data_IF_052938361430
#
_entry.id   IF_052938361430
#
_cell.length_a   1.000
_cell.length_b   1.000
_cell.length_c   1.000
_cell.angle_alpha   90.00
_cell.angle_beta   90.00
_cell.angle_gamma   90.00
#
_symmetry.space_group_name_H-M   'P 1'
#
loop_
_entity.id
_entity.type
_entity.pdbx_description
1 polymer ?
#
# COMPACT_ATOMS: atom_id res chain seq x y z
N UNK A 1 30.00 -37.39 -1.89
CA UNK A 1 30.50 -37.05 -0.30
C UNK A 1 30.67 -35.34 -0.54
N UNK A 2 29.77 -34.71 -0.29
CA UNK A 2 29.57 -33.04 -0.77
C UNK A 2 29.79 -32.54 0.46
N UNK A 3 31.11 -31.75 0.38
CA UNK A 3 32.05 -30.56 0.82
C UNK A 3 30.69 -29.34 1.88
N UNK A 4 30.71 -29.88 3.24
CA UNK A 4 30.28 -29.44 4.67
C UNK A 4 31.07 -27.82 4.99
N UNK A 5 31.78 -27.50 3.77
CA UNK A 5 32.65 -26.28 4.78
C UNK A 5 32.58 -25.03 4.75
N UNK A 6 31.52 -24.31 3.77
CA UNK A 6 31.09 -23.36 3.44
C UNK A 6 29.72 -22.92 4.02
N UNK A 7 29.25 -23.28 4.47
CA UNK A 7 27.98 -23.00 5.20
C UNK A 7 28.01 -22.08 6.65
N UNK A 8 29.04 -22.39 7.19
CA UNK A 8 29.63 -21.53 8.78
C UNK A 8 29.33 -20.02 8.49
N UNK A 9 30.02 -19.52 7.68
CA UNK A 9 29.73 -18.22 7.77
C UNK A 9 28.78 -17.17 7.33
N UNK A 10 27.64 -17.99 6.37
CA UNK A 10 26.48 -17.50 6.41
C UNK A 10 25.25 -17.61 7.43
N UNK A 11 25.38 -18.54 7.90
CA UNK A 11 24.67 -18.75 9.15
C UNK A 11 25.16 -17.64 10.44
N UNK A 12 26.47 -17.41 10.59
CA UNK A 12 26.42 -16.35 11.36
C UNK A 12 26.27 -15.26 10.81
N UNK A 13 26.32 -14.29 9.45
CA UNK A 13 25.66 -13.43 8.78
C UNK A 13 24.45 -13.61 8.84
N UNK A 14 23.62 -14.16 8.78
CA UNK A 14 21.88 -14.32 8.69
C UNK A 14 21.90 -13.87 10.72
N UNK A 15 22.29 -14.89 11.47
CA UNK A 15 22.07 -14.52 12.89
C UNK A 15 22.79 -12.73 13.32
N UNK A 16 23.41 -12.59 12.78
CA UNK A 16 24.02 -11.04 12.90
C UNK A 16 23.24 -9.98 12.79
N UNK A 17 22.40 -10.25 11.53
CA UNK A 17 21.49 -9.50 10.55
C UNK A 17 20.32 -9.64 11.34
N UNK A 18 19.50 -10.70 11.88
CA UNK A 18 18.71 -11.24 12.67
C UNK A 18 18.80 -9.91 14.29
N UNK A 19 19.84 -10.43 14.91
CA UNK A 19 19.90 -9.98 16.35
C UNK A 19 20.28 -8.35 15.33
N UNK A 20 20.40 -7.57 14.71
CA UNK A 20 20.66 -6.34 14.60
C UNK A 20 19.39 -5.43 14.35
N UNK A 21 18.69 -6.59 13.63
CA UNK A 21 17.31 -6.21 13.69
C UNK A 21 16.55 -5.90 14.93
N UNK A 22 16.75 -6.70 16.26
CA UNK A 22 15.57 -6.83 17.18
C UNK A 22 16.55 -5.42 18.10
N UNK A 23 17.63 -4.71 18.20
CA UNK A 23 17.87 -3.54 18.72
C UNK A 23 17.72 -2.21 18.64
N UNK A 24 16.67 -2.66 17.20
CA UNK A 24 16.25 -0.96 16.88
C UNK A 24 15.88 -0.23 17.63
N UNK A 25 15.81 1.10 17.41
CA UNK A 25 14.86 2.14 18.06
C UNK A 25 13.72 2.21 17.80
N UNK A 26 12.71 1.94 19.16
CA UNK A 26 11.27 1.80 18.78
C UNK A 26 10.97 3.53 18.34
N UNK A 27 10.53 3.93 17.42
CA UNK A 27 9.93 5.28 17.43
C UNK A 27 8.10 4.74 16.90
N UNK A 28 7.85 5.46 17.70
CA UNK A 28 6.27 5.13 17.78
C UNK A 28 5.57 5.39 15.85
N UNK A 29 5.13 4.33 15.96
CA UNK A 29 3.97 4.27 14.09
C UNK A 29 2.85 5.33 14.57
N UNK A 30 3.12 6.55 13.74
CA UNK A 30 1.96 7.31 13.36
C UNK A 30 1.19 7.05 12.28
N UNK A 31 1.00 6.16 11.69
CA UNK A 31 0.06 5.76 10.64
C UNK A 31 -0.41 4.49 11.29
N UNK A 32 -2.06 4.09 11.15
CA UNK A 32 -2.57 2.78 11.60
C UNK A 32 -1.97 1.94 9.88
N UNK A 33 -1.45 1.04 10.42
CA UNK A 33 -0.82 -0.15 9.88
C UNK A 33 -2.18 -1.00 9.54
N UNK A 34 -2.31 -0.85 8.31
CA UNK A 34 -3.88 -1.71 8.04
C UNK A 34 -3.88 -3.23 7.91
N UNK A 35 -3.99 -4.14 8.64
CA UNK A 35 -3.92 -5.66 8.39
C UNK A 35 -4.75 -6.30 7.32
N UNK A 36 -4.85 -5.52 5.94
CA UNK A 36 -5.96 -5.68 5.03
C UNK A 36 -4.56 -5.30 3.75
N UNK A 37 -3.83 -5.14 4.28
CA UNK A 37 -2.87 -4.95 3.18
C UNK A 37 -2.73 -5.99 2.23
N UNK A 38 -2.50 -7.21 2.62
CA UNK A 38 -2.20 -8.66 2.27
C UNK A 38 -3.50 -8.77 0.93
N UNK A 39 -4.55 -8.16 1.45
CA UNK A 39 -5.34 -8.55 0.98
C UNK A 39 -6.01 -7.32 -0.66
N UNK A 40 -5.29 -6.52 -0.36
CA UNK A 40 -5.07 -5.30 -1.14
C UNK A 40 -3.71 -4.24 -1.02
N UNK A 41 -2.50 -4.97 -1.88
CA UNK A 41 -1.62 -4.74 -2.02
C UNK A 41 -1.27 -3.39 -2.90
N UNK A 42 -2.60 -2.58 -3.29
CA UNK A 42 -2.34 -1.37 -4.12
C UNK A 42 -3.23 -0.71 -2.97
N UNK A 43 -3.50 -0.91 -2.09
CA UNK A 43 -3.03 0.42 -1.23
C UNK A 43 -1.89 0.91 -0.36
N UNK A 44 -0.56 0.12 -0.14
CA UNK A 44 0.30 0.53 0.18
C UNK A 44 1.20 1.12 -1.10
N UNK A 45 1.01 0.18 -2.36
CA UNK A 45 1.90 0.39 -3.36
C UNK A 45 1.60 0.91 -4.88
N UNK A 46 1.65 2.11 -5.10
CA UNK A 46 0.84 2.02 -6.15
C UNK A 46 1.62 1.37 -7.68
N UNK A 47 3.02 0.99 -7.42
CA UNK A 47 3.21 -0.01 -8.46
C UNK A 47 2.11 -1.42 -8.69
N UNK A 48 1.55 -1.74 -7.98
CA UNK A 48 0.42 -2.81 -7.93
C UNK A 48 -0.58 -2.34 -9.02
N UNK A 49 -0.75 -1.01 -9.31
CA UNK A 49 -1.82 -0.78 -10.40
C UNK A 49 -1.91 -1.60 -11.21
N UNK A 50 -3.05 -2.58 -11.53
CA UNK A 50 -3.43 -3.36 -12.77
C UNK A 50 -1.99 -4.52 -12.92
N UNK A 51 -2.00 -4.60 -12.04
CA UNK A 51 -1.00 -5.93 -12.00
C UNK A 51 -1.17 -7.18 -12.88
N UNK A 52 -2.74 -7.91 -12.26
CA UNK A 52 -3.32 -8.66 -11.94
C UNK A 52 -3.68 -8.69 -13.90
N UNK A 53 -3.74 -7.89 -14.32
CA UNK A 53 -3.91 -7.62 -15.66
C UNK A 53 -5.46 -7.79 -16.21
N UNK A 54 -6.42 -7.62 -15.37
CA UNK A 54 -7.98 -7.50 -14.89
C UNK A 54 -8.16 -6.58 -14.68
N UNK A 55 -9.43 -5.81 -14.48
CA UNK A 55 -10.21 -4.65 -13.67
C UNK A 55 -10.64 -5.52 -12.25
N UNK A 56 -10.44 -4.52 -11.51
CA UNK A 56 -10.57 -5.48 -10.26
C UNK A 56 -10.86 -3.67 -9.01
N UNK A 57 -12.56 -4.25 -8.38
CA UNK A 57 -12.94 -3.42 -7.73
C UNK A 57 -13.75 -4.24 -6.54
N UNK A 58 -12.54 -3.41 -5.06
CA UNK A 58 -13.01 -4.02 -4.01
C UNK A 58 -13.20 -3.16 -2.93
N UNK A 59 -14.15 -3.26 -2.44
CA UNK A 59 -14.54 -3.06 -1.14
C UNK A 59 -14.25 -3.26 0.24
N UNK A 60 -13.63 -2.41 1.29
CA UNK A 60 -13.12 -2.79 2.07
C UNK A 60 -14.00 -2.40 3.17
N UNK A 61 -14.48 -2.91 4.09
CA UNK A 61 -15.33 -2.22 5.13
C UNK A 61 -14.60 -2.95 6.31
N UNK A 62 -14.31 -1.84 7.60
CA UNK A 62 -13.72 -2.63 8.65
C UNK A 62 -14.08 -1.74 10.14
N UNK A 63 -14.58 -2.18 10.67
CA UNK A 63 -15.10 -2.06 11.75
C UNK A 63 -14.01 -2.66 13.06
N UNK A 64 -13.69 -1.80 13.89
CA UNK A 64 -13.05 -2.51 15.38
C UNK A 64 -14.19 -2.06 16.43
N UNK A 65 -13.70 -2.91 17.38
CA UNK A 65 -14.48 -2.24 18.92
C UNK A 65 -15.72 -2.18 19.08
N UNK A 66 -16.38 -2.88 18.19
CA UNK A 66 -17.93 -3.19 17.68
C UNK A 66 -18.58 -3.09 18.68
N UNK A 67 -19.90 -1.72 19.26
CA UNK A 67 -20.35 -1.78 20.34
C UNK A 67 -19.76 -0.93 21.38
N UNK A 68 -18.80 -0.19 21.67
CA UNK A 68 -17.90 1.44 21.72
C UNK A 68 -18.72 2.61 20.84
N UNK A 69 -19.08 3.61 21.62
CA UNK A 69 -19.18 4.82 21.02
C UNK A 69 -17.90 5.43 20.29
N UNK A 70 -18.27 5.74 19.12
CA UNK A 70 -17.11 6.57 18.63
C UNK A 70 -16.15 5.47 17.97
N UNK A 71 -16.58 4.02 17.86
CA UNK A 71 -15.11 2.98 17.64
C UNK A 71 -14.29 3.57 16.27
N UNK A 72 -13.66 3.03 15.90
CA UNK A 72 -12.72 3.27 14.99
C UNK A 72 -13.03 2.45 13.81
N UNK A 73 -13.27 3.19 12.29
CA UNK A 73 -14.31 2.51 11.43
C UNK A 73 -13.65 2.68 9.88
N UNK A 74 -13.44 1.96 9.28
CA UNK A 74 -12.66 2.28 7.90
C UNK A 74 -13.64 2.01 6.82
N UNK A 75 -13.71 2.81 5.55
CA UNK A 75 -14.62 2.59 4.45
C UNK A 75 -13.69 2.81 3.49
N UNK A 76 -13.15 1.59 2.89
CA UNK A 76 -12.71 2.04 1.29
C UNK A 76 -13.17 1.03 0.26
N UNK A 77 -13.04 1.93 -1.25
CA UNK A 77 -13.49 1.46 -2.58
C UNK A 77 -12.32 1.58 -3.60
N UNK A 78 -11.86 0.81 -3.57
CA UNK A 78 -10.71 0.77 -4.87
C UNK A 78 -11.07 0.22 -6.15
N UNK A 79 -10.59 0.66 -6.95
CA UNK A 79 -10.70 0.35 -8.51
C UNK A 79 -9.12 0.73 -9.21
N UNK A 80 -8.80 -0.61 -10.10
CA UNK A 80 -7.37 -0.71 -10.60
C UNK A 80 -7.64 -1.83 -11.90
N UNK A 81 -6.99 -1.35 -12.84
CA UNK A 81 -7.12 -1.76 -14.35
C UNK A 81 -5.57 -1.79 -14.98
N UNK A 82 -5.30 -2.61 -15.53
CA UNK A 82 -4.27 -2.72 -16.65
C UNK A 82 -5.05 -2.42 -17.98
N UNK A 83 -4.11 -0.82 -18.90
CA UNK A 83 -5.12 -0.33 -19.52
C UNK A 83 -4.18 -1.25 -21.44
N UNK A 84 -5.15 -2.24 -21.39
CA UNK A 84 -4.83 -3.25 -22.51
C UNK A 84 -4.44 -2.79 -23.80
N UNK A 85 -3.89 -2.67 -24.88
CA UNK A 85 -3.81 -2.12 -26.06
C UNK A 85 -5.05 -3.08 -27.16
N UNK A 86 -4.92 -4.03 -26.49
CA UNK A 86 -6.40 -4.49 -27.76
C UNK A 86 -7.87 -5.51 -26.36
N UNK A 87 -8.75 -4.58 -26.15
CA UNK A 87 -9.93 -4.73 -25.38
C UNK A 87 -10.37 -6.29 -26.08
N UNK A 88 -10.20 -6.83 -25.07
CA UNK A 88 -10.40 -8.22 -24.86
C UNK A 88 -11.94 -8.63 -23.88
N UNK A 89 -13.37 -8.91 -24.64
CA UNK A 89 -14.52 -8.96 -23.77
C UNK A 89 -14.17 -10.63 -23.71
N UNK A 90 -14.13 -11.40 -22.72
CA UNK A 90 -14.53 -13.02 -22.56
C UNK A 90 -15.49 -13.14 -22.81
N UNK A 91 -16.20 -13.85 -23.87
CA UNK A 91 -17.28 -14.21 -23.90
C UNK A 91 -17.03 -15.97 -23.60
N UNK A 92 -17.16 -16.28 -22.71
CA UNK A 92 -17.17 -17.49 -21.97
C UNK A 92 -17.71 -18.93 -23.03
N UNK A 93 -17.27 -19.50 -23.85
CA UNK A 93 -17.70 -20.68 -24.46
C UNK A 93 -17.65 -21.98 -23.90
N UNK A 94 -18.80 -22.31 -23.91
CA UNK A 94 -18.95 -23.59 -23.01
C UNK A 94 -18.26 -25.11 -23.98
N UNK A 95 -16.87 -24.96 -24.65
CA UNK A 95 -16.75 -25.86 -25.03
C UNK A 95 -14.93 -25.78 -25.35
N UNK A 96 -14.19 -26.34 -24.71
CA UNK A 96 -12.49 -26.52 -24.61
C UNK A 96 -11.78 -25.57 -23.40
N UNK A 97 -11.37 -26.00 -22.52
CA UNK A 97 -9.81 -25.30 -21.67
C UNK A 97 -9.11 -24.05 -22.24
N UNK A 98 -10.01 -22.61 -21.97
CA UNK A 98 -9.96 -21.23 -21.82
C UNK A 98 -8.43 -21.27 -20.84
N UNK A 99 -7.54 -22.03 -20.82
CA UNK A 99 -6.13 -21.18 -20.40
C UNK A 99 -6.15 -19.66 -21.08
N UNK A 100 -6.76 -18.65 -19.65
CA UNK A 100 -6.38 -17.58 -20.29
C UNK A 100 -5.05 -17.06 -19.97
N UNK A 101 -4.47 -16.80 -20.98
CA UNK A 101 -2.97 -16.21 -21.36
C UNK A 101 -3.24 -14.85 -21.65
N UNK A 102 -2.64 -14.20 -20.46
CA UNK A 102 -2.59 -12.74 -20.31
C UNK A 102 -2.27 -12.08 -21.95
N UNK A 103 -2.99 -11.78 -22.79
CA UNK A 103 -2.03 -11.33 -24.10
C UNK A 103 -0.99 -10.23 -23.89
N UNK A 104 -0.16 -9.66 -24.26
CA UNK A 104 0.70 -8.71 -24.20
C UNK A 104 0.37 -7.30 -24.35
N UNK A 105 -0.31 -7.09 -23.44
CA UNK A 105 -1.37 -6.00 -23.88
C UNK A 105 -1.66 -5.12 -22.24
N UNK A 106 -1.03 -3.97 -22.81
CA UNK A 106 -0.79 -2.99 -21.43
C UNK A 106 0.43 -2.67 -20.62
N UNK A 107 1.27 -1.94 -20.82
CA UNK A 107 2.34 -2.02 -19.63
C UNK A 107 1.71 -1.04 -18.95
N UNK A 108 0.41 0.22 -19.07
CA UNK A 108 0.57 0.80 -18.55
C UNK A 108 -0.95 0.40 -17.37
N UNK A 109 -0.95 0.62 -16.05
CA UNK A 109 -1.72 0.14 -15.19
C UNK A 109 -2.16 1.64 -14.43
N UNK A 110 -3.85 1.61 -14.01
CA UNK A 110 -4.15 2.86 -13.92
C UNK A 110 -5.68 2.75 -12.46
N UNK A 111 -5.23 3.29 -11.17
CA UNK A 111 -6.11 2.69 -10.40
C UNK A 111 -6.19 3.98 -9.03
N UNK A 112 -7.06 4.08 -8.15
CA UNK A 112 -7.23 4.32 -7.45
C UNK A 112 -7.98 4.53 -6.40
N UNK A 113 -8.29 4.82 -5.49
CA UNK A 113 -9.30 4.24 -4.26
C UNK A 113 -9.52 5.73 -3.86
N UNK A 114 -10.70 5.54 -3.36
CA UNK A 114 -11.54 6.78 -2.25
C UNK A 114 -11.88 6.17 -0.57
N UNK A 115 -11.37 6.65 0.50
CA UNK A 115 -11.33 6.12 1.64
C UNK A 115 -11.64 7.15 2.18
N UNK A 116 -12.61 6.67 3.42
CA UNK A 116 -13.16 7.04 4.36
C UNK A 116 -12.88 6.47 6.33
N UNK A 117 -11.95 7.35 6.43
CA UNK A 117 -10.90 6.64 7.89
C UNK A 117 -12.17 7.57 9.03
N UNK A 118 -12.57 7.01 10.05
CA UNK A 118 -13.13 7.61 11.79
C UNK A 118 -12.67 6.85 12.97
N UNK A 119 -11.83 7.63 13.34
CA UNK A 119 -11.01 7.24 14.70
C UNK A 119 -11.79 7.68 15.70
N UNK A 120 -12.85 7.54 16.48
CA UNK A 120 -13.34 8.91 17.55
C UNK A 120 -13.49 10.27 16.67
N UNK A 121 -12.36 11.37 17.51
CA UNK A 121 -13.36 12.50 17.16
C UNK A 121 -12.08 12.88 15.74
N UNK A 122 -11.39 12.10 15.37
CA UNK A 122 -10.91 12.63 13.66
C UNK A 122 -11.60 11.63 13.07
N UNK A 123 -11.70 12.49 11.55
CA UNK A 123 -12.10 12.08 10.66
C UNK A 123 -11.42 12.64 9.42
N UNK A 124 -11.16 11.34 8.78
CA UNK A 124 -9.98 11.45 7.37
C UNK A 124 -10.75 11.03 6.34
N UNK A 125 -11.20 11.53 5.34
CA UNK A 125 -11.46 11.39 3.62
C UNK A 125 -10.77 11.60 3.07
N UNK A 126 -10.13 10.21 1.84
CA UNK A 126 -9.76 10.77 0.69
C UNK A 126 -9.54 10.00 -0.09
N UNK A 127 -8.77 10.56 -1.37
CA UNK A 127 -8.96 10.13 -2.55
C UNK A 127 -7.38 9.65 -3.08
N UNK A 128 -6.98 8.79 -3.91
CA UNK A 128 -5.65 8.31 -4.43
C UNK A 128 -5.98 7.84 -5.50
N UNK A 129 -5.31 8.65 -6.51
CA UNK A 129 -5.29 8.49 -8.40
C UNK A 129 -3.32 7.37 -8.29
N UNK A 130 -3.34 6.68 -8.81
CA UNK A 130 -2.19 6.10 -8.77
C UNK A 130 -2.31 5.68 -10.85
N UNK A 131 -0.81 5.90 -10.98
CA UNK A 131 -0.53 5.45 -12.83
C UNK A 131 1.06 4.05 -12.53
N UNK A 132 0.87 3.44 -13.11
CA UNK A 132 2.01 2.48 -12.96
C UNK A 132 2.22 1.93 -14.30
N UNK A 133 3.42 1.47 -14.47
CA UNK A 133 4.15 0.89 -15.72
C UNK A 133 4.56 0.35 -15.41
N UNK A 134 4.65 -1.22 -15.87
CA UNK A 134 4.68 -2.27 -15.96
C UNK A 134 6.32 -2.91 -17.09
N UNK A 135 7.47 -2.64 -16.71
CA UNK A 135 8.48 -3.13 -18.12
C UNK A 135 8.15 -4.84 -17.86
N UNK A 136 7.63 -5.42 -18.96
CA UNK A 136 8.53 -6.88 -18.82
C UNK A 136 9.89 -6.87 -19.54
N UNK A 137 10.70 -8.02 -17.99
CA UNK A 137 12.37 -8.19 -18.62
C UNK A 137 12.44 -9.12 -19.10
N UNK A 138 11.42 -9.79 -20.07
CA UNK A 138 11.55 -11.07 -20.63
C UNK A 138 11.35 -12.46 -20.15
N UNK A 139 11.40 -13.69 -20.65
CA UNK A 139 11.48 -14.84 -20.26
C UNK A 139 13.04 -15.36 -19.48
N UNK A 140 13.51 -15.90 -18.83
CA UNK A 140 14.68 -16.56 -18.30
C UNK A 140 14.67 -18.12 -19.22
N UNK A 141 16.01 -18.24 -19.43
CA UNK A 141 16.13 -20.02 -20.09
C UNK A 141 14.80 -20.95 -19.31
N UNK A 142 14.39 -20.81 -18.36
CA UNK A 142 12.92 -21.64 -17.53
C UNK A 142 11.61 -21.21 -17.51
N UNK A 143 11.62 -20.31 -18.91
CA UNK A 143 10.18 -19.65 -19.35
C UNK A 143 9.72 -18.92 -18.19
N UNK A 144 10.36 -18.39 -17.02
CA UNK A 144 9.46 -17.58 -15.97
C UNK A 144 9.32 -15.88 -16.50
N UNK A 145 7.90 -15.94 -15.89
CA UNK A 145 8.29 -13.82 -16.48
C UNK A 145 8.36 -12.88 -15.72
N UNK A 146 9.00 -12.40 -16.19
CA UNK A 146 10.15 -11.57 -15.02
C UNK A 146 9.23 -10.03 -15.34
N UNK A 147 8.40 -9.54 -14.02
CA UNK A 147 7.90 -8.23 -14.40
C UNK A 147 8.54 -7.01 -13.27
N UNK A 148 9.36 -6.01 -13.60
CA UNK A 148 9.50 -4.73 -12.93
C UNK A 148 8.48 -3.73 -13.53
N UNK A 149 8.13 -3.05 -12.15
CA UNK A 149 7.08 -2.04 -12.17
C UNK A 149 6.95 -1.15 -11.85
N UNK A 150 6.96 0.40 -12.19
CA UNK A 150 7.00 1.08 -11.09
C UNK A 150 5.61 2.05 -11.14
N UNK A 151 5.41 2.99 -10.07
CA UNK A 151 4.32 3.39 -9.45
C UNK A 151 4.41 4.71 -9.29
N UNK A 152 3.46 5.64 -9.25
CA UNK A 152 3.22 7.02 -9.32
C UNK A 152 1.55 7.19 -8.60
N UNK A 153 1.95 7.56 -7.30
CA UNK A 153 0.45 7.81 -6.77
C UNK A 153 0.09 9.46 -6.67
N UNK A 154 -1.16 9.79 -6.68
CA UNK A 154 -1.27 11.42 -6.27
C UNK A 154 -2.45 10.97 -4.94
N UNK A 155 -1.83 11.36 -3.51
CA UNK A 155 -3.04 11.19 -2.71
C UNK A 155 -3.82 12.45 -1.99
N UNK A 156 -5.09 12.69 -2.09
CA UNK A 156 -5.14 14.04 -1.30
C UNK A 156 -6.35 13.50 -0.70
N UNK A 157 -6.16 14.26 0.66
CA UNK A 157 -7.13 13.58 1.82
C UNK A 157 -7.53 14.85 3.41
N UNK A 158 -8.34 14.96 3.34
CA UNK A 158 -9.27 16.07 4.29
C UNK A 158 -8.78 15.28 5.25
N UNK A 159 -8.59 16.12 6.79
CA UNK A 159 -8.49 16.02 8.02
C UNK A 159 -9.73 16.53 8.62
N UNK A 160 -10.40 16.31 9.56
CA UNK A 160 -11.35 16.94 9.85
C UNK A 160 -11.57 16.50 11.46
N UNK A 161 -11.66 16.82 12.35
CA UNK A 161 -11.75 16.75 14.22
C UNK A 161 -13.12 17.58 14.46
N UNK A 162 -13.90 16.25 15.20
CA UNK A 162 -15.40 16.97 15.34
C UNK A 162 -15.02 16.92 17.17
N UNK A 163 -15.30 17.92 17.67
CA UNK A 163 -15.15 18.00 18.96
C UNK A 163 -16.67 17.89 19.79
N UNK A 164 -17.86 17.36 18.62
CA UNK A 164 -19.51 17.59 19.57
C UNK A 164 -19.08 16.48 20.79
N UNK A 165 -19.08 16.57 21.96
CA UNK A 165 -19.34 15.79 23.30
C UNK A 165 -18.06 15.95 24.08
N UNK A 166 -16.66 16.13 23.51
CA UNK A 166 -15.61 16.72 24.79
C UNK A 166 -15.59 17.85 25.71
N UNK A 167 -15.75 17.23 26.91
CA UNK A 167 -15.56 18.87 27.81
C UNK A 167 -13.69 19.28 27.66
N UNK A 168 -14.37 20.09 26.77
CA UNK A 168 -12.76 21.07 26.19
C UNK A 168 -13.12 22.35 27.19
N UNK A 169 -11.53 22.82 27.81
CA UNK A 169 -11.23 24.17 28.17
C UNK A 169 -12.19 25.18 27.32
N UNK A 170 -12.77 25.95 27.68
CA UNK A 170 -12.88 27.16 26.71
C UNK A 170 -12.12 28.26 26.35
N UNK A 171 -10.86 28.21 27.20
CA UNK A 171 -9.46 29.08 27.54
C UNK A 171 -8.63 28.46 26.32
N UNK A 172 -8.58 26.90 26.23
CA UNK A 172 -7.40 26.06 25.36
C UNK A 172 -6.90 27.16 23.73
N UNK A 173 -6.06 28.01 23.81
CA UNK A 173 -5.77 28.62 22.44
C UNK A 173 -5.86 27.21 21.40
N UNK A 174 -4.89 26.08 21.34
CA UNK A 174 -5.14 25.07 20.52
C UNK A 174 -6.42 24.80 20.12
N UNK A 175 -7.25 25.22 20.42
CA UNK A 175 -8.24 23.80 20.09
C UNK A 175 -9.21 25.07 19.76
N UNK A 176 -9.22 26.19 19.85
CA UNK A 176 -10.32 26.98 19.69
C UNK A 176 -10.17 28.31 18.11
N UNK A 177 -8.85 28.07 17.72
CA UNK A 177 -8.07 29.16 16.98
C UNK A 177 -8.03 27.93 15.52
N UNK A 178 -7.87 26.45 15.10
CA UNK A 178 -7.88 25.47 14.31
C UNK A 178 -8.71 25.43 13.40
N UNK A 179 -8.14 25.40 11.70
CA UNK A 179 -9.39 25.22 10.91
C UNK A 179 -9.74 23.96 10.77
N UNK A 180 -10.79 23.31 11.04
CA UNK A 180 -11.93 22.13 11.40
C UNK A 180 -11.35 20.99 10.31
N UNK A 181 -11.29 21.59 9.13
CA UNK A 181 -10.70 21.03 8.25
C UNK A 181 -9.24 21.37 6.99
N UNK A 182 -8.67 20.65 7.28
CA UNK A 182 -6.92 20.67 6.26
C UNK A 182 -6.98 19.61 5.05
N UNK A 183 -7.32 20.73 4.14
CA UNK A 183 -6.72 19.58 2.76
C UNK A 183 -5.27 19.43 2.38
N UNK A 184 -4.53 18.08 2.52
CA UNK A 184 -3.12 17.79 2.41
C UNK A 184 -2.61 16.93 0.94
N UNK A 185 -2.84 17.44 -0.29
CA UNK A 185 -1.87 16.71 -1.08
C UNK A 185 -0.22 16.16 -0.65
N UNK A 186 -0.37 15.01 -1.19
CA UNK A 186 0.81 14.15 -0.96
C UNK A 186 1.07 13.17 -2.68
N UNK A 187 2.22 12.95 -2.35
CA UNK A 187 2.61 11.81 -3.66
C UNK A 187 3.26 10.69 -2.86
N UNK A 188 3.16 9.73 -4.04
CA UNK A 188 3.54 8.16 -3.39
C UNK A 188 4.45 7.60 -4.70
N UNK A 189 5.36 7.03 -4.25
CA UNK A 189 5.99 6.51 -5.11
C UNK A 189 6.33 4.67 -5.11
N UNK A 190 6.54 4.11 -5.84
CA UNK A 190 6.17 2.88 -5.77
C UNK A 190 7.52 2.19 -7.09
N UNK A 191 7.53 1.19 -6.30
CA UNK A 191 8.92 -0.15 -7.16
C UNK A 191 8.42 -1.63 -6.85
N UNK A 192 8.33 -2.13 -7.73
CA UNK A 192 7.96 -3.87 -7.81
C UNK A 192 8.37 -4.83 -8.60
N UNK A 193 9.07 -5.59 -8.48
CA UNK A 193 9.65 -6.58 -8.85
C UNK A 193 9.16 -8.20 -8.61
N UNK A 194 8.60 -8.85 -9.63
CA UNK A 194 7.98 -10.22 -9.72
C UNK A 194 8.53 -10.94 -10.58
N UNK A 195 8.31 -12.04 -10.27
CA UNK A 195 8.86 -13.56 -10.81
C UNK A 195 7.77 -14.13 -10.40
N UNK A 196 7.67 -15.74 -11.15
CA UNK A 196 6.91 -16.88 -11.08
C UNK A 196 6.96 -17.39 -9.26
N UNK A 197 8.24 -17.06 -8.64
CA UNK A 197 8.54 -17.67 -7.48
C UNK A 197 8.53 -16.63 -6.25
N UNK A 198 8.78 -15.47 -6.42
CA UNK A 198 9.39 -14.54 -6.09
C UNK A 198 8.86 -13.30 -5.83
N UNK A 199 8.44 -12.14 -5.39
CA UNK A 199 8.08 -11.12 -5.38
C UNK A 199 9.00 -10.36 -4.38
N UNK A 200 9.43 -9.18 -4.94
CA UNK A 200 9.99 -7.68 -4.46
C UNK A 200 9.19 -6.70 -4.35
N UNK A 201 8.72 -5.63 -3.35
CA UNK A 201 8.16 -4.32 -3.46
C UNK A 201 8.53 -3.21 -2.40
N UNK A 202 8.84 -1.98 -2.88
CA UNK A 202 9.64 -1.06 -2.20
C UNK A 202 8.45 -0.38 -2.64
N UNK A 203 8.06 0.42 -1.34
CA UNK A 203 7.08 2.06 -1.59
C UNK A 203 7.33 3.20 -0.78
N UNK A 204 7.02 4.10 -0.85
CA UNK A 204 7.32 5.39 -0.43
C UNK A 204 6.14 6.51 -0.29
N UNK A 205 5.41 6.36 0.87
CA UNK A 205 4.44 7.28 1.10
C UNK A 205 4.64 8.47 1.21
N UNK A 206 3.65 9.79 1.65
CA UNK A 206 4.25 11.00 2.32
C UNK A 206 5.66 11.39 1.64
N UNK A 207 5.52 11.70 0.41
CA UNK A 207 6.74 12.16 -0.19
C UNK A 207 6.89 13.34 -0.24
N UNK A 208 5.49 14.50 -0.12
CA UNK A 208 5.31 16.05 -0.23
C UNK A 208 5.70 16.43 1.66
N UNK A 209 5.58 15.22 2.63
CA UNK A 209 5.60 15.59 4.38
C UNK A 209 5.21 17.01 4.37
N UNK A 210 4.01 16.87 3.79
CA UNK A 210 2.90 17.90 4.07
C UNK A 210 3.26 18.68 5.17
N UNK A 211 3.76 19.80 5.59
CA UNK A 211 3.75 20.88 6.91
C UNK A 211 2.08 21.03 7.00
N UNK A 212 1.78 19.94 8.36
CA UNK A 212 0.39 20.40 8.32
C UNK A 212 0.71 21.71 9.47
N UNK A 213 0.26 22.87 9.16
CA UNK A 213 0.76 23.96 9.75
C UNK A 213 -0.27 24.18 10.46
N UNK A 214 -0.63 23.40 11.49
CA UNK A 214 -1.44 23.33 12.70
C UNK A 214 -1.33 24.38 13.68
N UNK A 215 -1.98 25.85 13.32
CA UNK A 215 -1.46 26.80 13.82
C UNK A 215 -0.70 28.31 13.29
N UNK A 216 -1.46 29.33 13.36
CA UNK A 216 -1.17 30.72 12.73
C UNK A 216 -0.40 31.49 13.89
N UNK A 217 0.40 30.82 14.66
CA UNK A 217 1.49 31.57 15.84
C UNK A 217 2.75 31.56 14.87
N UNK A 218 3.71 32.58 14.67
CA UNK A 218 5.29 32.75 14.19
C UNK A 218 5.97 31.68 15.38
N UNK A 219 5.71 30.42 15.68
CA UNK A 219 6.44 29.84 16.13
C UNK A 219 6.88 28.32 15.64
N UNK A 220 8.06 28.16 14.77
CA UNK A 220 8.50 27.07 14.22
C UNK A 220 7.54 25.57 14.63
N UNK A 221 6.69 25.12 14.77
CA UNK A 221 6.30 23.82 14.65
C UNK A 221 5.49 23.64 13.60
N UNK A 222 6.13 23.31 12.79
CA UNK A 222 6.80 22.04 11.68
C UNK A 222 6.27 20.80 12.11
N UNK A 223 5.08 20.19 12.07
CA UNK A 223 4.20 18.99 12.67
C UNK A 223 4.40 18.40 11.03
N UNK A 224 5.39 18.37 10.46
CA UNK A 224 5.36 17.75 9.14
C UNK A 224 5.27 16.34 9.12
N UNK A 225 4.64 15.87 8.20
CA UNK A 225 3.99 14.23 8.51
C UNK A 225 5.00 13.65 7.72
N UNK A 226 5.87 12.33 8.38
CA UNK A 226 6.89 11.76 7.87
C UNK A 226 6.64 10.82 6.65
N UNK A 227 7.52 10.90 5.79
CA UNK A 227 7.66 9.88 4.79
C UNK A 227 7.44 8.44 5.47
N UNK A 228 7.20 7.15 4.62
CA UNK A 228 7.18 6.41 5.18
C UNK A 228 7.37 5.03 4.02
N UNK A 229 8.19 4.71 4.40
CA UNK A 229 8.97 3.54 3.81
C UNK A 229 8.35 2.26 3.47
N UNK A 230 8.28 1.43 2.48
CA UNK A 230 7.57 -0.28 3.02
C UNK A 230 8.15 -0.57 2.00
N UNK A 231 8.93 -2.23 2.37
CA UNK A 231 9.15 -3.11 1.55
C UNK A 231 8.23 -4.35 2.67
N UNK A 232 8.06 -4.60 1.24
CA UNK A 232 7.25 -5.79 1.05
C UNK A 232 7.93 -7.23 0.19
N UNK A 233 7.92 -8.44 0.55
CA UNK A 233 8.27 -9.36 -0.06
C UNK A 233 7.96 -11.09 -0.27
N UNK A 234 7.80 -11.61 -0.53
CA UNK A 234 7.30 -13.06 -0.04
C UNK A 234 8.24 -14.09 -1.81
N UNK A 235 7.68 -15.39 -1.03
CA UNK A 235 8.57 -16.68 -2.19
C UNK A 235 7.18 -17.17 -2.14
N UNK A 236 6.64 -17.82 -3.11
CA UNK A 236 5.77 -19.19 -3.53
C UNK A 236 6.35 -20.24 -3.35
N UNK A 237 6.18 -21.19 -2.17
CA UNK A 237 6.84 -22.04 -2.52
C UNK A 237 5.87 -23.33 -2.91
N UNK A 238 6.29 -24.20 -3.67
CA UNK A 238 5.36 -25.49 -4.37
C UNK A 238 5.76 -26.63 -3.45
N UNK A 239 4.73 -27.25 -2.86
CA UNK A 239 4.55 -27.92 -2.09
C UNK A 239 4.28 -29.17 -2.67
N UNK A 240 4.04 -29.42 -3.50
CA UNK A 240 3.87 -30.57 -4.32
C UNK A 240 3.27 -30.14 -5.85
N UNK A 241 3.27 -30.86 -7.03
CA UNK A 241 2.83 -30.83 -8.28
C UNK A 241 1.45 -30.00 -8.38
N UNK A 242 0.01 -29.69 -7.41
CA UNK A 242 -0.85 -29.16 -7.87
C UNK A 242 -1.26 -28.09 -6.87
N UNK A 243 -0.15 -28.03 -5.65
CA UNK A 243 -0.48 -26.76 -4.98
C UNK A 243 0.10 -25.57 -4.57
N UNK A 244 -0.49 -24.13 -4.30
CA UNK A 244 1.01 -23.06 -4.53
C UNK A 244 0.12 -22.27 -3.40
N UNK A 245 1.67 -22.12 -2.31
CA UNK A 245 0.73 -20.97 -0.95
C UNK A 245 1.92 -19.78 -1.48
#
# INVERSE_FOLDING_TARGET
MLNYKYMSPFRSIISAVVVFFIFGISEAQQVPMYSQYIMNGFLINPSYAGRDGYTSVNLTVREQWTGMAQAPSTYALSFQTRILKNSYISKSTTVKKKLVRPTRGGQVGVGGYVFNDNNGIMHRTGVQAAYSYTIPLGKSEDEEVKNLAFGLGLTAYQYAINFNGLIYDPDDPYLNNYDRSVFIPDFNFGVSYATAKYFVGFAMTNLLRGSVIFSNDNGNNSNTELGHYFLTGGVKVPLSGNWLL
#
